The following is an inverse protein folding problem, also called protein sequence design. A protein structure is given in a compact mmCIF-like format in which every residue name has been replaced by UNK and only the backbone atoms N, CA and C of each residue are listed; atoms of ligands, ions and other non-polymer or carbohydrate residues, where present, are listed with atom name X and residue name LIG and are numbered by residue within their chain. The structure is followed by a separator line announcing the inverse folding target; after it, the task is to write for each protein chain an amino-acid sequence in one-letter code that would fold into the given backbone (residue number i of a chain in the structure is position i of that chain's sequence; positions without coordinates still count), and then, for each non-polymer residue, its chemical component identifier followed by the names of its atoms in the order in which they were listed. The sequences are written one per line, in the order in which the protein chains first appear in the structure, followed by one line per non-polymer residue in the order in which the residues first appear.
data_IF_318726434146
#
_entry.id   IF_318726434146
#
_cell.length_a   1.000
_cell.length_b   1.000
_cell.length_c   1.000
_cell.angle_alpha   90.00
_cell.angle_beta   90.00
_cell.angle_gamma   90.00
#
_symmetry.space_group_name_H-M   'P 1'
#
loop_
_entity.id
_entity.type
_entity.pdbx_description
1 polymer ?
#
# COMPACT_ATOMS: atom_id res chain seq x y z
N UNK A 1 -14.87 2.53 15.78
CA UNK A 1 -14.60 2.84 14.83
C UNK A 1 -13.07 2.60 14.27
N UNK A 2 -12.72 1.63 13.63
CA UNK A 2 -11.26 1.41 13.34
C UNK A 2 -10.39 2.18 12.58
N UNK A 3 -10.01 2.63 12.51
CA UNK A 3 -8.86 3.72 11.72
C UNK A 3 -7.65 2.42 11.29
N UNK A 4 -7.60 2.94 10.00
CA UNK A 4 -6.40 1.50 9.56
C UNK A 4 -4.78 2.28 10.24
N UNK A 5 -4.03 1.79 10.45
CA UNK A 5 -2.55 2.18 11.13
C UNK A 5 -1.69 2.36 9.55
N UNK A 6 -1.14 3.64 9.15
CA UNK A 6 -0.41 4.41 8.37
C UNK A 6 0.84 4.68 9.10
N UNK A 7 1.99 4.64 8.24
CA UNK A 7 3.49 4.81 8.14
C UNK A 7 3.35 5.87 7.01
N UNK A 8 4.31 6.94 8.11
CA UNK A 8 5.10 7.98 7.18
C UNK A 8 6.23 7.82 5.67
N UNK A 9 6.42 6.69 5.55
CA UNK A 9 7.62 5.81 4.61
C UNK A 9 7.25 4.37 4.51
N UNK A 10 8.22 4.08 3.71
CA UNK A 10 8.42 2.51 3.19
C UNK A 10 9.89 2.24 3.52
N UNK A 11 10.21 2.62 4.83
CA UNK A 11 12.00 2.90 5.02
C UNK A 11 12.66 0.83 4.68
N UNK A 12 11.21 0.05 5.21
CA UNK A 12 12.22 -1.21 5.00
C UNK A 12 11.55 -2.16 4.22
N UNK A 13 11.28 -1.37 2.78
CA UNK A 13 10.56 -2.03 1.76
C UNK A 13 9.12 -2.73 2.31
N UNK A 14 8.65 -2.82 3.25
CA UNK A 14 7.44 -3.60 3.84
C UNK A 14 5.96 -3.16 3.67
N UNK A 15 6.18 -1.85 3.06
CA UNK A 15 4.89 -0.68 2.80
C UNK A 15 4.32 -0.93 1.96
N UNK A 16 3.29 -0.86 1.13
CA UNK A 16 2.40 -0.59 0.25
C UNK A 16 2.03 0.72 0.19
N UNK A 17 2.83 1.86 -0.80
CA UNK A 17 2.08 3.01 -0.76
C UNK A 17 0.64 3.13 -1.53
N UNK A 18 -0.16 3.30 -1.43
CA UNK A 18 -1.96 3.94 -1.64
C UNK A 18 -1.84 5.26 -1.85
N UNK A 19 -2.25 5.36 -3.04
CA UNK A 19 -2.97 6.80 -3.50
C UNK A 19 -4.47 7.02 -3.70
N UNK A 20 -5.02 7.89 -3.20
CA UNK A 20 -6.23 7.88 -3.49
C UNK A 20 -6.57 9.36 -4.58
N UNK A 21 -6.84 9.08 -5.75
CA UNK A 21 -6.97 10.21 -6.38
C UNK A 21 -8.60 10.78 -6.41
N UNK A 22 -8.41 12.08 -5.52
CA UNK A 22 -9.32 12.55 -5.55
C UNK A 22 -9.89 13.75 -7.26
N UNK A 23 -11.23 13.81 -7.07
CA UNK A 23 -11.70 14.96 -8.17
C UNK A 23 -11.86 16.46 -7.60
N UNK A 24 -12.48 17.23 -8.20
CA UNK A 24 -12.24 18.74 -7.87
C UNK A 24 -13.39 18.91 -6.76
N UNK A 25 -14.29 17.70 -6.46
CA UNK A 25 -15.38 17.83 -4.98
C UNK A 25 -14.70 17.39 -3.74
N UNK A 26 -13.89 16.78 -4.26
CA UNK A 26 -13.19 15.67 -2.62
C UNK A 26 -13.29 14.72 -2.66
N UNK A 27 -14.38 13.93 -3.88
CA UNK A 27 -14.43 12.29 -3.84
C UNK A 27 -13.28 11.84 -4.66
N UNK A 28 -13.47 10.69 -4.15
CA UNK A 28 -12.49 9.93 -4.70
C UNK A 28 -12.42 8.86 -5.59
N UNK A 29 -12.31 8.91 -7.01
CA UNK A 29 -12.16 8.61 -8.09
C UNK A 29 -11.29 7.47 -9.04
N UNK A 30 -10.26 7.47 -7.80
CA UNK A 30 -9.95 6.08 -8.20
C UNK A 30 -8.53 5.97 -7.37
N UNK A 31 -8.16 4.82 -7.12
CA UNK A 31 -6.96 4.03 -6.30
C UNK A 31 -5.97 3.83 -7.24
N UNK A 32 -4.69 3.93 -7.04
CA UNK A 32 -3.25 3.05 -6.52
C UNK A 32 -2.65 2.74 -6.08
N UNK A 33 -2.15 1.21 -6.54
CA UNK A 33 -1.40 0.73 -5.38
C UNK A 33 0.19 0.57 -6.00
N UNK A 34 1.21 0.52 -4.84
CA UNK A 34 2.44 0.34 -5.23
C UNK A 34 3.54 1.05 -5.61
N UNK A 35 4.44 0.84 -4.57
CA UNK A 35 5.67 2.16 -4.85
C UNK A 35 5.82 2.43 -6.20
N UNK A 36 6.05 1.99 -7.29
CA UNK A 36 6.47 2.76 -8.40
C UNK A 36 5.11 3.26 -9.11
N UNK A 37 3.49 3.19 -9.12
CA UNK A 37 2.19 3.78 -9.39
C UNK A 37 3.02 6.00 -9.25
N UNK A 38 3.40 6.20 -9.92
CA UNK A 38 3.41 7.60 -10.10
C UNK A 38 1.84 8.60 -10.25
N UNK A 39 1.64 8.65 -9.35
CA UNK A 39 0.15 9.88 -9.36
C UNK A 39 0.03 10.65 -10.34
N UNK A 40 -0.94 11.00 -11.12
CA UNK A 40 -0.69 11.89 -12.13
C UNK A 40 -1.88 12.96 -12.19
N UNK A 41 -2.54 12.62 -11.25
CA UNK A 41 -4.02 13.59 -10.43
C UNK A 41 -3.35 13.83 -9.05
N UNK A 42 -4.38 15.25 -8.46
CA UNK A 42 -4.48 15.35 -6.92
C UNK A 42 -4.72 14.34 -6.36
N UNK A 43 -4.60 14.43 -5.09
CA UNK A 43 -4.58 13.49 -4.42
C UNK A 43 -4.10 13.45 -2.73
N UNK A 44 -4.38 12.05 -1.85
CA UNK A 44 -4.02 11.68 -0.91
C UNK A 44 -2.81 10.10 -1.08
N UNK A 45 -1.78 10.39 0.17
CA UNK A 45 -1.15 9.22 -0.46
C UNK A 45 -0.47 8.50 1.19
N UNK A 46 -1.10 7.41 1.61
CA UNK A 46 -0.49 6.59 2.79
C UNK A 46 0.23 5.23 2.34
N UNK A 47 0.94 5.15 3.41
CA UNK A 47 1.86 3.66 3.29
C UNK A 47 1.00 2.58 4.32
N UNK A 48 1.23 1.62 3.85
CA UNK A 48 -0.05 0.42 4.94
C UNK A 48 1.01 -0.62 4.66
N UNK A 49 0.62 -1.28 5.83
CA UNK A 49 0.46 -3.13 5.18
C UNK A 49 -0.01 -3.80 4.15
N UNK A 50 0.81 -4.72 3.46
CA UNK A 50 0.42 -5.45 2.32
C UNK A 50 -1.11 -6.06 2.45
N UNK A 51 -1.32 -6.99 3.17
CA UNK A 51 -2.58 -7.18 3.89
C UNK A 51 -3.88 -6.20 3.77
N UNK A 52 -3.24 -4.68 4.12
CA UNK A 52 -4.27 -3.93 4.10
C UNK A 52 -4.97 -3.40 2.79
N UNK A 53 -3.21 -3.06 1.89
CA UNK A 53 -3.08 -2.56 0.54
C UNK A 53 -4.37 -4.01 -0.74
N UNK A 54 -4.04 -4.89 -0.33
CA UNK A 54 -4.75 -6.00 -0.63
C UNK A 54 -6.17 -6.10 -0.63
N UNK A 55 -6.90 -5.26 0.08
CA UNK A 55 -8.12 -5.19 0.80
C UNK A 55 -8.57 -3.41 0.69
N UNK A 56 -7.96 -2.95 0.12
CA UNK A 56 -8.35 -1.42 -0.50
C UNK A 56 -9.39 -0.90 -0.81
N UNK A 57 -10.63 -1.76 -1.29
CA UNK A 57 -11.85 -1.69 -1.67
C UNK A 57 -12.85 -1.54 -0.20
N UNK A 58 -12.35 -2.17 1.19
CA UNK A 58 -12.63 -2.22 2.26
C UNK A 58 -12.66 -0.89 3.08
N UNK A 59 -11.46 0.29 2.49
CA UNK A 59 -11.05 1.33 3.54
C UNK A 59 -11.20 2.58 2.57
N UNK A 60 -11.46 3.77 3.39
CA UNK A 60 -11.87 5.22 2.40
C UNK A 60 -11.02 6.06 3.50
N UNK A 61 -11.29 7.18 2.71
CA UNK A 61 -10.23 8.74 3.46
C UNK A 61 -11.82 9.91 4.27
N UNK A 62 -11.42 10.05 5.42
CA UNK A 62 -11.92 10.42 6.37
C UNK A 62 -11.52 11.98 6.53
N UNK A 63 -11.90 12.86 6.77
CA UNK A 63 -11.39 14.21 6.70
C UNK A 63 -10.55 15.14 5.87
N UNK A 64 -11.18 15.64 4.95
CA UNK A 64 -10.26 16.03 4.02
C UNK A 64 -8.86 17.03 4.63
N UNK A 65 -9.19 17.76 6.13
CA UNK A 65 -8.48 18.72 6.53
C UNK A 65 -6.96 17.86 6.86
N UNK A 66 -7.05 16.51 7.22
CA UNK A 66 -6.22 15.94 7.77
C UNK A 66 -6.63 13.92 7.73
N UNK A 67 -6.15 13.98 6.32
CA UNK A 67 -6.61 12.48 5.49
C UNK A 67 -6.77 11.62 6.30
N UNK A 68 -7.70 10.85 6.85
CA UNK A 68 -7.17 9.22 7.65
C UNK A 68 -7.99 7.93 6.84
N UNK A 69 -7.22 6.99 6.97
CA UNK A 69 -7.69 6.08 6.30
C UNK A 69 -8.49 5.27 7.39
N UNK A 70 -9.61 4.87 7.44
CA UNK A 70 -10.30 4.12 8.31
C UNK A 70 -11.38 3.00 7.36
N UNK A 71 -11.67 1.71 7.87
CA UNK A 71 -12.50 0.49 7.55
C UNK A 71 -13.77 1.55 7.20
N UNK A 72 -14.49 1.10 6.45
CA UNK A 72 -16.19 1.55 6.03
C UNK A 72 -16.65 0.90 6.79
N UNK A 73 -18.31 1.36 7.05
CA UNK A 73 -18.79 0.55 8.13
C UNK A 73 -19.47 -0.91 7.82
N UNK A 74 -19.76 -1.70 8.64
CA UNK A 74 -19.82 -3.44 8.48
C UNK A 74 -18.95 -3.73 7.72
N UNK A 75 -17.66 -3.42 7.06
CA UNK A 75 -16.54 -4.31 6.38
C UNK A 75 -15.31 -4.45 7.65
N UNK A 76 -14.73 -5.16 7.72
CA UNK A 76 -13.57 -5.90 8.36
C UNK A 76 -12.03 -6.21 7.50
N UNK A 77 -10.95 -5.94 7.70
CA UNK A 77 -9.89 -6.43 7.32
C UNK A 77 -9.30 -7.69 8.11
N UNK A 78 -9.24 -8.47 7.14
CA UNK A 78 -8.66 -9.86 7.39
C UNK A 78 -7.10 -9.30 7.86
N UNK A 79 -6.84 -9.72 8.87
CA UNK A 79 -4.89 -9.80 9.44
C UNK A 79 -4.65 -11.16 9.32
N UNK A 80 -3.81 -11.36 8.29
CA UNK A 80 -3.61 -12.91 7.97
C UNK A 80 -2.56 -13.43 9.57
N UNK A 81 -2.84 -14.45 9.94
CA UNK A 81 -1.87 -15.09 10.96
C UNK A 81 -0.45 -15.42 10.53
N UNK A 82 0.26 -15.07 12.01
CA UNK A 82 1.73 -14.62 11.62
C UNK A 82 2.32 -15.79 10.68
N UNK A 83 2.22 -16.78 10.55
CA UNK A 83 2.91 -17.51 9.52
C UNK A 83 2.89 -17.49 8.26
N UNK A 84 1.38 -16.79 7.99
CA UNK A 84 1.21 -16.48 6.80
C UNK A 84 1.46 -14.87 6.72
N UNK A 85 1.99 -14.17 7.63
CA UNK A 85 3.13 -12.88 6.78
C UNK A 85 4.35 -13.02 7.06
N UNK A 86 4.79 -14.21 7.69
CA UNK A 86 6.39 -14.76 7.24
C UNK A 86 6.09 -15.32 6.31
N UNK A 87 5.34 -15.99 5.58
CA UNK A 87 5.68 -16.82 4.23
C UNK A 87 5.72 -15.75 3.19
N UNK A 88 4.87 -14.59 3.38
CA UNK A 88 4.21 -13.47 1.93
C UNK A 88 5.98 -12.73 2.34
N UNK A 89 6.30 -12.39 3.35
CA UNK A 89 7.74 -11.60 3.65
C UNK A 89 9.34 -12.32 2.84
N UNK A 90 9.01 -13.63 3.11
CA UNK A 90 9.88 -14.59 2.50
C UNK A 90 9.66 -14.49 1.02
N UNK A 91 9.04 -15.16 0.45
CA UNK A 91 8.06 -14.99 -1.03
C UNK A 91 9.05 -13.24 -1.46
N UNK A 92 8.74 -12.19 -0.80
CA UNK A 92 8.97 -10.63 -1.53
C UNK A 92 10.57 -10.78 -1.14
N UNK A 93 11.29 -11.23 -0.28
CA UNK A 93 12.60 -10.89 0.12
C UNK A 93 13.27 -11.74 -0.82
N UNK A 94 13.21 -12.90 -1.53
CA UNK A 94 13.21 -14.15 -2.59
C UNK A 94 12.95 -13.83 -3.95
N UNK A 95 11.92 -12.53 -4.23
CA UNK A 95 11.96 -11.65 -5.18
C UNK A 95 13.04 -10.63 -5.31
N UNK A 96 12.78 -9.79 -4.21
CA UNK A 96 14.16 -8.89 -4.35
C UNK A 96 15.46 -9.23 -4.69
N UNK A 97 16.03 -10.07 -3.99
CA UNK A 97 17.01 -10.74 -4.07
C UNK A 97 17.37 -11.65 -5.52
N UNK A 98 16.26 -12.12 -6.15
CA UNK A 98 16.26 -12.63 -7.44
C UNK A 98 16.62 -10.88 -8.64
N UNK A 99 16.01 -10.56 -8.11
CA UNK A 99 15.79 -9.08 -9.09
C UNK A 99 17.58 -8.62 -8.81
N UNK A 100 17.84 -8.62 -7.70
CA UNK A 100 19.08 -7.72 -7.55
C UNK A 100 19.91 -8.82 -8.09
N UNK A 101 20.11 -9.99 -8.16
CA UNK A 101 20.93 -11.15 -8.58
C UNK A 101 20.84 -10.99 -10.23
N UNK A 102 19.55 -10.62 -10.81
CA UNK A 102 19.56 -10.32 -12.60
C UNK A 102 19.98 -9.38 -12.87
N UNK A 103 20.38 -8.26 -11.89
CA UNK A 103 21.22 -7.03 -12.53
C UNK A 103 22.78 -7.06 -12.25
N UNK A 104 23.44 -7.65 -10.99
CA UNK A 104 24.86 -8.02 -11.54
C UNK A 104 25.03 -8.91 -12.71
N UNK A 105 24.05 -9.75 -13.01
CA UNK A 105 24.69 -10.38 -14.23
C UNK A 105 24.65 -9.90 -15.91
N UNK A 106 24.11 -8.43 -15.97
CA UNK A 106 24.00 -7.89 -17.48
C UNK A 106 24.98 -7.15 -17.53
N UNK A 107 26.09 -6.44 -16.95
CA UNK A 107 27.27 -5.96 -17.28
C UNK A 107 28.71 -6.82 -17.42
N UNK A 108 28.65 -7.42 -17.99
CA UNK A 108 29.55 -8.18 -18.83
C UNK A 108 29.25 -8.61 -20.37
N UNK A 109 28.74 -7.71 -21.16
CA UNK A 109 29.69 -7.69 -22.52
C UNK A 109 29.73 -6.22 -23.21
#
# INVERSE_FOLDING_TARGET
MDTVKTYEDDNRHDKVRIFFNVDKEGNVSSVLMGNQAIPSRQGHQFYVDEYVALQVDKIEIINPGMPILKVKDGEEIEIPDEVKQNEDKIKRLEKELNELKGMDGTNAK
#
